data_IF_361470633164
#
_entry.id   IF_361470633164
#
_cell.length_a   1.000
_cell.length_b   1.000
_cell.length_c   1.000
_cell.angle_alpha   90.00
_cell.angle_beta   90.00
_cell.angle_gamma   90.00
#
_symmetry.space_group_name_H-M   'P 1'
#
loop_
_entity.id
_entity.type
_entity.pdbx_description
1 polymer ?
#
# COMPACT_ATOMS: atom_id res chain seq x y z
N UNK A 1 19.70 17.44 -33.86
CA UNK A 1 20.27 15.88 -33.61
C UNK A 1 18.49 15.78 -33.24
N UNK A 2 17.94 15.18 -34.19
CA UNK A 2 16.81 14.19 -34.32
C UNK A 2 16.47 13.20 -33.80
N UNK A 3 15.98 13.36 -31.94
CA UNK A 3 15.43 12.21 -31.17
C UNK A 3 14.97 10.94 -31.72
N UNK A 4 15.60 9.67 -32.38
CA UNK A 4 14.72 8.35 -32.29
C UNK A 4 13.74 8.30 -31.34
N UNK A 5 12.25 7.93 -31.61
CA UNK A 5 12.04 7.45 -29.77
C UNK A 5 12.37 6.25 -29.70
N UNK A 6 12.96 6.18 -28.16
CA UNK A 6 13.15 5.02 -27.40
C UNK A 6 12.53 3.39 -27.39
N UNK A 7 11.42 3.86 -27.96
CA UNK A 7 10.17 2.66 -27.87
C UNK A 7 9.59 2.25 -29.35
N UNK A 8 9.17 1.59 -29.75
CA UNK A 8 8.03 1.12 -30.87
C UNK A 8 6.68 1.12 -30.55
N UNK A 9 5.56 1.75 -31.27
CA UNK A 9 4.49 1.99 -31.08
C UNK A 9 3.62 0.87 -30.19
N UNK A 10 4.13 -0.19 -30.39
CA UNK A 10 3.69 -1.86 -30.14
C UNK A 10 4.51 -2.03 -28.74
N UNK A 11 5.77 -1.47 -28.33
CA UNK A 11 6.73 -1.55 -27.18
C UNK A 11 6.26 -1.20 -25.96
N UNK A 12 6.22 -1.98 -24.64
CA UNK A 12 6.34 -1.25 -23.37
C UNK A 12 7.29 -1.76 -22.82
N UNK A 13 7.97 -0.62 -21.59
CA UNK A 13 9.06 -1.19 -20.70
C UNK A 13 8.40 -1.69 -19.66
N UNK A 14 7.39 -1.46 -19.42
CA UNK A 14 6.32 -2.39 -17.96
C UNK A 14 5.49 -3.32 -18.01
N UNK A 15 6.11 -4.49 -17.58
CA UNK A 15 5.05 -5.46 -17.95
C UNK A 15 3.27 -5.27 -17.47
N UNK A 16 3.56 -4.28 -15.79
CA UNK A 16 2.51 -4.32 -15.26
C UNK A 16 2.48 -3.01 -14.70
N UNK A 17 1.71 -1.56 -15.65
CA UNK A 17 1.78 -0.55 -15.29
C UNK A 17 0.88 -0.02 -14.14
N UNK A 18 0.25 -1.05 -13.80
CA UNK A 18 -1.01 -0.76 -12.82
C UNK A 18 -0.28 -0.59 -11.54
N UNK A 19 0.73 -1.42 -11.22
CA UNK A 19 1.64 -1.62 -10.09
C UNK A 19 1.97 -0.05 -9.53
N UNK A 20 2.18 1.07 -10.25
CA UNK A 20 2.53 2.29 -10.13
C UNK A 20 1.29 3.07 -9.65
N UNK A 21 -0.01 2.76 -9.69
CA UNK A 21 -1.17 3.38 -9.38
C UNK A 21 -1.23 3.80 -7.66
N UNK A 22 -1.34 4.49 -7.39
CA UNK A 22 -1.04 5.03 -6.07
C UNK A 22 -2.24 4.31 -5.16
N UNK A 23 -3.04 3.93 -6.08
CA UNK A 23 -4.36 2.96 -5.75
C UNK A 23 -3.92 1.72 -5.47
N UNK A 24 -2.49 0.99 -5.61
CA UNK A 24 -2.76 -0.22 -5.83
C UNK A 24 -1.82 -0.98 -4.37
N UNK A 25 -2.66 -2.04 -4.12
CA UNK A 25 -2.51 -2.49 -2.91
C UNK A 25 -1.40 -3.90 -3.27
N UNK A 26 -0.31 -3.93 -2.84
CA UNK A 26 0.92 -4.54 -2.31
C UNK A 26 0.44 -5.94 -1.85
N UNK A 27 0.75 -7.41 -2.57
CA UNK A 27 -0.04 -8.67 -1.65
C UNK A 27 0.84 -8.65 -0.24
N UNK A 28 2.21 -7.63 -0.04
CA UNK A 28 3.02 -8.20 0.79
C UNK A 28 3.48 -6.83 1.16
N UNK A 29 3.68 -6.08 2.43
CA UNK A 29 4.03 -4.94 2.94
C UNK A 29 5.43 -5.20 3.99
N UNK A 30 6.05 -5.27 3.28
CA UNK A 30 7.62 -5.79 4.20
C UNK A 30 7.98 -4.27 5.15
N UNK A 31 8.48 -4.79 6.20
CA UNK A 31 8.82 -4.12 7.39
C UNK A 31 7.78 -3.68 8.26
N UNK A 32 6.26 -3.87 7.49
CA UNK A 32 5.31 -3.33 8.56
C UNK A 32 4.16 -4.65 9.27
N UNK A 33 5.08 -5.71 9.27
CA UNK A 33 4.34 -6.70 9.87
C UNK A 33 3.87 -6.47 11.41
N UNK A 34 4.65 -5.38 12.16
CA UNK A 34 4.39 -5.48 13.78
C UNK A 34 3.01 -4.17 13.61
N UNK A 35 3.05 -3.20 12.72
CA UNK A 35 1.91 -2.22 12.80
C UNK A 35 0.64 -3.02 12.52
N UNK A 36 0.86 -3.50 10.90
CA UNK A 36 -0.11 -4.46 10.96
C UNK A 36 -0.61 -5.41 12.19
N UNK A 37 -0.37 -6.30 12.72
CA UNK A 37 -0.41 -6.87 13.96
C UNK A 37 -1.47 -5.77 14.92
N UNK A 38 -0.68 -5.04 14.83
CA UNK A 38 -1.17 -3.56 16.16
C UNK A 38 -2.53 -3.27 15.97
N UNK A 39 -2.84 -2.92 14.71
CA UNK A 39 -4.22 -2.34 13.87
C UNK A 39 -5.33 -3.73 13.94
N UNK A 40 -4.62 -4.69 13.68
CA UNK A 40 -5.48 -6.04 13.48
C UNK A 40 -6.05 -6.02 15.46
N UNK A 41 -4.55 -5.95 15.95
CA UNK A 41 -5.41 -6.01 17.52
C UNK A 41 -6.73 -4.95 18.28
N UNK A 42 -6.65 -4.10 18.01
CA UNK A 42 -7.36 -3.01 18.15
C UNK A 42 -8.63 -3.42 17.14
N UNK A 43 -8.74 -3.88 15.84
CA UNK A 43 -9.67 -4.27 15.22
C UNK A 43 -10.73 -5.67 15.89
N UNK A 44 -10.20 -6.66 16.36
CA UNK A 44 -10.27 -7.47 17.01
C UNK A 44 -11.97 -7.99 17.54
N UNK A 45 -11.89 -6.78 18.09
CA UNK A 45 -13.37 -6.61 19.32
C UNK A 45 -14.55 -6.09 18.50
N UNK A 46 -14.19 -5.70 17.06
CA UNK A 46 -15.21 -5.39 16.63
C UNK A 46 -15.83 -6.32 15.73
N UNK A 47 -14.59 -7.05 15.36
CA UNK A 47 -15.22 -8.82 14.19
C UNK A 47 -15.84 -9.02 15.69
N UNK A 48 -16.02 -9.07 16.57
CA UNK A 48 -17.03 -10.15 17.82
C UNK A 48 -18.11 -9.22 17.86
N UNK A 49 -18.42 -8.37 17.63
CA UNK A 49 -19.92 -7.68 17.77
C UNK A 49 -19.34 -6.25 19.13
N UNK A 50 -18.16 -6.07 19.36
CA UNK A 50 -17.69 -5.32 20.11
C UNK A 50 -17.47 -3.94 19.33
N UNK A 51 -16.59 -2.95 20.04
CA UNK A 51 -16.32 -1.68 20.04
C UNK A 51 -14.89 -2.09 19.66
N UNK A 52 -14.36 -1.38 18.26
CA UNK A 52 -12.66 -1.25 17.89
C UNK A 52 -12.09 -0.07 18.48
N UNK A 53 -10.76 -0.59 19.05
CA UNK A 53 -10.07 0.69 19.75
C UNK A 53 -10.02 1.58 18.40
N UNK A 54 -8.92 2.81 19.25
CA UNK A 54 -8.95 4.06 18.64
C UNK A 54 -7.51 4.33 18.21
N UNK A 55 -6.94 4.04 16.98
CA UNK A 55 -5.15 4.57 16.98
C UNK A 55 -4.93 5.48 16.13
N UNK A 56 -3.61 6.58 16.04
CA UNK A 56 -3.29 7.47 15.86
C UNK A 56 -2.39 7.40 14.89
N UNK A 57 -2.19 7.00 13.63
CA UNK A 57 -0.51 7.30 12.45
C UNK A 57 -0.49 8.06 12.68
N UNK A 58 1.03 7.78 13.34
CA UNK A 58 2.26 9.06 12.36
C UNK A 58 3.38 8.94 12.24
N UNK A 59 4.06 9.78 11.18
CA UNK A 59 5.53 9.52 10.68
C UNK A 59 5.65 10.34 9.12
N UNK A 60 6.29 10.45 8.62
CA UNK A 60 6.90 11.23 7.72
C UNK A 60 5.71 10.58 6.16
N UNK A 61 5.95 11.67 5.24
CA UNK A 61 5.06 11.51 3.93
C UNK A 61 5.77 10.14 3.67
N UNK A 62 5.68 8.90 2.62
CA UNK A 62 5.92 8.05 2.14
C UNK A 62 6.33 7.05 2.73
N UNK A 63 5.89 6.81 3.99
CA UNK A 63 6.53 5.47 5.21
C UNK A 63 5.23 4.83 4.85
N UNK A 64 4.54 4.60 4.31
CA UNK A 64 3.35 3.55 4.07
C UNK A 64 2.45 3.39 4.92
N UNK A 65 2.28 4.57 6.06
CA UNK A 65 0.44 4.91 6.98
C UNK A 65 -0.60 4.47 6.34
N UNK A 66 -0.78 5.33 4.86
CA UNK A 66 -2.26 4.75 4.50
C UNK A 66 -2.44 3.50 3.84
N UNK A 67 -1.30 2.59 3.24
CA UNK A 67 -1.23 1.48 2.71
C UNK A 67 -1.32 0.25 4.24
N UNK A 68 -0.41 0.94 5.17
CA UNK A 68 -0.59 -0.44 6.32
C UNK A 68 -2.55 -0.20 6.67
N UNK A 69 -2.78 1.03 6.81
CA UNK A 69 -4.73 0.80 7.06
C UNK A 69 -5.67 0.27 6.21
N UNK A 70 -5.18 0.25 5.14
CA UNK A 70 -5.90 -0.31 4.04
C UNK A 70 -5.62 -2.27 4.15
N UNK A 71 -4.52 -2.50 4.81
CA UNK A 71 -4.10 -3.86 4.07
C UNK A 71 -4.72 -4.71 5.41
N UNK A 72 -4.86 -3.98 6.70
CA UNK A 72 -4.91 -4.49 7.93
C UNK A 72 -6.46 -4.81 8.53
#
# INVERSE_FOLDING_TARGET
>A
MTHSPLLRSDETLFRDPEIFEFTFLPEQLHYRDAQVRELAFFLRPALRGGSAGNAVLRGPPGTGKTTTVTAS
#
